data_IF_556438367888
#
_entry.id   IF_556438367888
#
_cell.length_a   1.000
_cell.length_b   1.000
_cell.length_c   1.000
_cell.angle_alpha   90.00
_cell.angle_beta   90.00
_cell.angle_gamma   90.00
#
_symmetry.space_group_name_H-M   'P 1'
#
loop_
_entity.id
_entity.type
_entity.pdbx_description
1 polymer ?
#
# COMPACT_ATOMS: atom_id res chain seq x y z
N UNK A 1 17.05 10.81 -31.65
CA UNK A 1 16.55 11.28 -32.58
C UNK A 1 16.84 10.83 -34.03
N UNK A 2 16.55 10.47 -34.57
CA UNK A 2 16.83 9.80 -36.25
C UNK A 2 16.05 11.17 -37.15
N UNK A 3 17.02 11.42 -37.95
CA UNK A 3 16.72 12.24 -39.11
C UNK A 3 15.62 12.00 -40.00
N UNK A 4 15.47 10.69 -40.06
CA UNK A 4 14.35 9.94 -41.09
C UNK A 4 14.23 8.52 -40.77
N UNK A 5 13.40 8.56 -39.78
CA UNK A 5 12.94 7.13 -39.20
C UNK A 5 12.25 6.68 -39.93
N UNK A 6 12.47 5.51 -40.54
CA UNK A 6 11.76 4.54 -41.16
C UNK A 6 11.16 2.68 -40.21
N UNK A 7 10.49 2.70 -40.14
CA UNK A 7 9.27 1.68 -39.14
C UNK A 7 9.52 0.80 -40.35
N UNK A 8 10.24 -0.72 -39.88
CA UNK A 8 10.71 -2.05 -40.88
C UNK A 8 10.35 -3.17 -39.63
N UNK A 9 9.36 -3.97 -40.51
CA UNK A 9 8.60 -5.19 -40.37
C UNK A 9 9.67 -6.17 -40.15
N UNK A 10 10.16 -6.67 -39.37
CA UNK A 10 11.03 -8.28 -38.94
C UNK A 10 10.01 -9.32 -38.37
N UNK A 11 10.53 -10.53 -38.48
CA UNK A 11 10.52 -11.95 -38.06
C UNK A 11 11.27 -12.47 -37.39
N UNK A 12 11.04 -13.67 -36.63
CA UNK A 12 11.20 -14.34 -36.01
C UNK A 12 11.00 -15.94 -36.16
N UNK A 13 11.60 -17.03 -35.54
CA UNK A 13 11.13 -18.48 -35.45
C UNK A 13 9.80 -18.16 -34.87
N UNK A 14 8.78 -19.33 -35.11
CA UNK A 14 8.02 -19.35 -34.39
C UNK A 14 7.94 -20.50 -33.74
N UNK A 15 9.13 -20.92 -33.31
CA UNK A 15 9.49 -21.73 -32.32
C UNK A 15 9.65 -21.18 -30.79
N UNK A 16 10.03 -19.91 -31.44
CA UNK A 16 10.43 -19.33 -29.97
C UNK A 16 9.34 -18.33 -29.41
N UNK A 17 7.92 -18.77 -30.11
CA UNK A 17 6.43 -18.44 -29.27
C UNK A 17 5.99 -19.56 -27.97
N UNK A 18 7.03 -20.61 -27.59
CA UNK A 18 6.96 -21.20 -26.64
C UNK A 18 7.57 -20.76 -25.40
N UNK A 19 8.86 -19.94 -25.56
CA UNK A 19 9.28 -18.68 -24.34
C UNK A 19 7.78 -17.92 -24.09
N UNK A 20 7.85 -17.44 -22.33
CA UNK A 20 6.84 -16.58 -22.17
C UNK A 20 7.01 -15.18 -22.87
N UNK A 21 6.16 -14.79 -23.40
CA UNK A 21 6.11 -13.63 -23.90
C UNK A 21 6.79 -12.44 -23.34
N UNK A 22 6.55 -12.22 -21.56
CA UNK A 22 7.45 -11.35 -21.01
C UNK A 22 9.18 -11.55 -21.79
N UNK A 23 9.59 -12.58 -21.65
CA UNK A 23 10.75 -12.93 -21.77
C UNK A 23 11.63 -12.11 -22.87
N UNK A 24 10.71 -12.74 -24.28
CA UNK A 24 10.70 -12.46 -25.55
C UNK A 24 10.89 -10.99 -25.86
N UNK A 25 9.65 -10.12 -25.34
CA UNK A 25 9.52 -8.48 -25.11
C UNK A 25 10.41 -8.34 -24.65
N UNK A 26 11.34 -8.59 -23.15
CA UNK A 26 12.38 -7.79 -22.17
C UNK A 26 13.70 -8.29 -23.32
N UNK A 27 14.09 -9.50 -24.31
CA UNK A 27 14.94 -9.29 -24.98
C UNK A 27 14.83 -8.47 -26.16
N UNK A 28 13.49 -8.46 -26.39
CA UNK A 28 13.60 -7.27 -27.56
C UNK A 28 13.51 -5.87 -26.71
N UNK A 29 13.65 -5.43 -25.70
CA UNK A 29 13.72 -4.38 -25.26
C UNK A 29 15.32 -3.73 -25.04
N UNK A 30 15.38 -4.64 -24.44
CA UNK A 30 16.76 -4.50 -23.41
C UNK A 30 18.23 -4.47 -24.32
N UNK A 31 18.24 -5.70 -25.10
CA UNK A 31 19.18 -5.63 -26.11
C UNK A 31 19.03 -4.84 -27.38
N UNK A 32 17.92 -5.01 -27.92
CA UNK A 32 17.78 -4.63 -29.29
C UNK A 32 16.79 -3.45 -29.63
N UNK A 33 16.14 -2.30 -28.75
CA UNK A 33 14.77 -1.66 -28.87
C UNK A 33 14.10 -2.02 -29.68
N UNK A 34 13.53 -3.10 -29.88
CA UNK A 34 12.85 -3.25 -30.66
C UNK A 34 11.43 -3.32 -30.22
N UNK A 35 10.35 -2.61 -31.05
CA UNK A 35 8.50 -3.10 -30.77
C UNK A 35 8.15 -4.48 -31.14
N UNK A 36 7.71 -4.62 -29.69
CA UNK A 36 6.93 -6.42 -30.09
C UNK A 36 5.16 -6.39 -30.99
N UNK A 37 5.39 -7.11 -31.61
CA UNK A 37 3.96 -7.07 -32.44
C UNK A 37 3.17 -7.85 -31.98
N UNK A 38 1.61 -7.53 -31.79
CA UNK A 38 0.73 -8.17 -31.19
C UNK A 38 -0.37 -8.33 -32.12
N UNK A 39 -0.69 -9.53 -32.00
CA UNK A 39 -2.06 -10.38 -33.07
C UNK A 39 -3.41 -10.38 -32.13
N UNK A 40 -4.57 -10.20 -32.72
CA UNK A 40 -5.89 -10.46 -32.07
C UNK A 40 -6.05 -11.91 -31.41
N UNK A 41 -6.22 -11.75 -30.80
CA UNK A 41 -6.09 -13.66 -29.98
C UNK A 41 -7.41 -14.41 -30.82
N UNK A 42 -7.27 -14.97 -31.06
CA UNK A 42 -7.94 -16.03 -32.27
C UNK A 42 -9.02 -16.91 -31.07
N UNK A 43 -8.42 -17.61 -29.86
CA UNK A 43 -9.26 -18.31 -29.17
C UNK A 43 -9.10 -18.51 -27.81
N UNK A 44 -9.60 -18.74 -26.72
CA UNK A 44 -9.31 -18.57 -25.47
C UNK A 44 -7.71 -19.59 -24.85
N UNK A 45 -7.33 -20.34 -25.84
CA UNK A 45 -5.73 -20.67 -25.84
C UNK A 45 -5.12 -19.42 -25.75
N UNK A 46 -4.79 -19.25 -26.57
CA UNK A 46 -4.41 -17.87 -27.05
C UNK A 46 -4.38 -16.89 -26.04
N UNK A 47 -5.06 -16.98 -25.31
CA UNK A 47 -5.25 -15.90 -24.06
C UNK A 47 -4.45 -16.59 -22.78
N UNK A 48 -4.15 -17.89 -22.70
CA UNK A 48 -2.85 -18.62 -21.92
C UNK A 48 -1.93 -18.20 -22.41
N UNK A 49 -0.59 -17.76 -21.49
CA UNK A 49 0.46 -17.33 -21.17
C UNK A 49 1.58 -16.21 -22.04
N UNK A 50 0.64 -15.62 -23.43
CA UNK A 50 1.17 -14.64 -23.98
C UNK A 50 0.48 -13.50 -24.59
N UNK A 51 -0.35 -13.36 -23.57
CA UNK A 51 -1.65 -12.30 -23.92
C UNK A 51 -1.77 -11.36 -23.03
N UNK A 52 -1.93 -9.69 -23.53
CA UNK A 52 -2.22 -8.72 -23.02
C UNK A 52 -3.74 -8.07 -23.80
N UNK A 53 -4.42 -7.78 -22.50
CA UNK A 53 -6.03 -7.35 -23.37
C UNK A 53 -6.40 -7.62 -24.85
N UNK A 54 -6.97 -8.75 -24.92
CA UNK A 54 -7.36 -9.33 -25.92
C UNK A 54 -6.35 -9.76 -27.18
N UNK A 55 -5.07 -9.21 -27.07
CA UNK A 55 -3.78 -9.51 -28.07
C UNK A 55 -3.04 -10.63 -27.74
N UNK A 56 -2.19 -11.82 -28.64
CA UNK A 56 -1.86 -12.54 -28.25
C UNK A 56 -0.32 -11.85 -28.96
N UNK A 57 0.98 -11.98 -28.35
CA UNK A 57 2.60 -11.81 -28.93
C UNK A 57 2.70 -12.60 -30.38
N UNK A 58 2.91 -11.92 -31.15
CA UNK A 58 3.30 -12.45 -32.76
C UNK A 58 5.17 -12.71 -32.75
N UNK A 59 5.27 -13.58 -33.95
CA UNK A 59 6.23 -13.39 -34.59
C UNK A 59 6.83 -12.59 -35.15
N UNK A 60 6.76 -11.32 -34.91
CA UNK A 60 7.20 -10.15 -35.64
C UNK A 60 7.45 -9.06 -34.32
N UNK A 61 8.33 -8.06 -35.05
CA UNK A 61 8.64 -7.04 -34.38
C UNK A 61 8.71 -6.17 -35.33
N UNK A 62 8.85 -4.94 -34.61
CA UNK A 62 8.94 -3.33 -35.71
C UNK A 62 10.53 -2.76 -35.11
N UNK A 63 11.43 -2.75 -36.01
CA UNK A 63 12.73 -1.95 -35.99
C UNK A 63 12.37 -0.38 -36.94
N UNK A 64 13.44 0.92 -36.12
CA UNK A 64 13.43 2.09 -36.76
C UNK A 64 14.80 2.15 -37.28
N UNK A 65 14.81 2.41 -38.41
CA UNK A 65 16.08 2.71 -39.28
C UNK A 65 16.33 3.83 -40.04
N UNK A 66 17.20 4.43 -39.61
CA UNK A 66 17.31 5.95 -40.36
C UNK A 66 18.37 5.66 -41.58
N UNK A 67 18.38 4.59 -42.32
CA UNK A 67 19.21 3.98 -43.35
C UNK A 67 18.43 4.49 -44.69
N UNK A 68 18.30 5.45 -45.24
CA UNK A 68 19.10 6.15 -46.75
C UNK A 68 18.57 5.11 -47.94
N UNK A 69 17.59 4.68 -48.15
CA UNK A 69 18.03 3.14 -49.09
C UNK A 69 16.54 3.01 -49.58
N UNK A 70 16.17 2.46 -50.88
CA UNK A 70 14.92 2.55 -51.40
C UNK A 70 14.71 0.63 -50.93
N UNK A 71 15.90 -0.16 -50.83
CA UNK A 71 15.78 -1.19 -50.46
C UNK A 71 16.22 -1.58 -48.52
N UNK A 72 15.55 -2.64 -47.84
CA UNK A 72 15.68 -2.42 -46.50
C UNK A 72 15.89 -3.87 -46.00
N UNK A 73 16.20 -4.78 -47.65
CA UNK A 73 15.91 -6.55 -46.77
C UNK A 73 17.18 -6.54 -46.20
N UNK A 74 18.18 -6.20 -46.66
CA UNK A 74 19.27 -6.68 -45.53
C UNK A 74 19.35 -6.09 -43.93
N UNK A 75 18.88 -4.82 -43.94
CA UNK A 75 18.33 -4.27 -42.31
C UNK A 75 17.51 -4.86 -41.93
N UNK A 76 16.63 -5.50 -42.52
CA UNK A 76 15.55 -6.37 -41.67
C UNK A 76 16.01 -8.10 -41.29
N UNK A 77 16.69 -8.74 -42.83
CA UNK A 77 17.81 -9.78 -42.22
C UNK A 77 18.62 -9.38 -41.02
N UNK A 78 19.39 -8.76 -41.31
CA UNK A 78 20.59 -8.16 -40.12
C UNK A 78 19.93 -8.17 -38.81
N UNK A 79 19.05 -7.69 -38.60
CA UNK A 79 18.38 -7.52 -37.09
C UNK A 79 17.38 -9.06 -36.71
N UNK A 80 17.16 -9.47 -37.84
CA UNK A 80 16.04 -11.05 -37.31
C UNK A 80 17.47 -12.04 -37.33
N UNK A 81 18.82 -11.52 -37.71
CA UNK A 81 20.28 -12.49 -37.56
C UNK A 81 20.73 -12.35 -36.21
N UNK A 82 20.32 -11.13 -35.61
CA UNK A 82 20.94 -10.53 -34.33
C UNK A 82 19.97 -10.97 -33.12
N UNK A 83 18.65 -11.10 -33.35
CA UNK A 83 17.89 -11.48 -32.93
C UNK A 83 17.62 -12.99 -32.35
N UNK A 84 17.82 -14.05 -33.13
CA UNK A 84 17.31 -15.04 -33.33
C UNK A 84 18.39 -15.42 -31.80
N UNK A 85 19.65 -15.29 -32.14
CA UNK A 85 21.23 -15.90 -31.13
C UNK A 85 20.38 -15.80 -29.60
N UNK A 86 20.02 -14.59 -29.19
CA UNK A 86 19.25 -13.95 -28.05
C UNK A 86 18.09 -14.56 -27.41
N UNK A 87 17.36 -15.08 -28.46
CA UNK A 87 15.80 -15.72 -28.65
C UNK A 87 16.24 -17.22 -28.22
N UNK A 88 16.92 -17.89 -28.56
CA UNK A 88 18.04 -19.20 -28.67
C UNK A 88 18.54 -19.33 -27.08
N UNK A 89 19.17 -18.39 -26.84
CA UNK A 89 20.10 -18.49 -25.25
C UNK A 89 18.69 -18.77 -24.32
N UNK A 90 17.96 -17.27 -24.36
CA UNK A 90 16.63 -17.67 -23.62
C UNK A 90 15.94 -18.49 -23.86
N UNK A 91 15.66 -19.69 -24.63
CA UNK A 91 14.66 -21.05 -24.73
C UNK A 91 15.91 -21.74 -24.27
N UNK A 92 17.09 -22.13 -24.36
CA UNK A 92 17.48 -22.91 -24.03
C UNK A 92 17.88 -22.60 -21.74
N UNK A 93 17.79 -21.68 -21.41
CA UNK A 93 18.20 -21.41 -20.05
C UNK A 93 16.61 -21.62 -19.24
N UNK A 94 15.32 -21.34 -20.13
CA UNK A 94 13.82 -21.54 -19.90
C UNK A 94 13.94 -23.33 -20.11
N UNK A 95 14.26 -23.77 -20.84
CA UNK A 95 14.64 -25.52 -20.85
C UNK A 95 15.12 -26.05 -19.72
N UNK A 96 16.24 -25.47 -19.50
CA UNK A 96 17.20 -26.04 -18.08
C UNK A 96 16.49 -25.73 -17.39
N UNK A 97 16.39 -24.32 -16.81
CA UNK A 97 15.18 -24.16 -15.33
C UNK A 97 14.02 -25.49 -15.50
N UNK A 98 13.11 -25.12 -16.18
CA UNK A 98 12.19 -26.42 -16.49
C UNK A 98 12.18 -27.43 -16.09
N UNK A 99 13.44 -28.02 -16.66
CA UNK A 99 14.21 -29.69 -16.03
C UNK A 99 14.64 -29.35 -14.18
N UNK A 100 14.79 -27.91 -13.99
CA UNK A 100 15.38 -27.84 -12.60
C UNK A 100 14.36 -27.65 -11.83
N UNK A 101 12.94 -27.66 -12.03
CA UNK A 101 11.63 -26.70 -11.33
C UNK A 101 12.31 -25.70 -10.41
N UNK A 102 11.02 -25.75 -9.66
CA UNK A 102 10.83 -24.21 -8.12
C UNK A 102 12.16 -24.91 -7.27
N UNK A 103 13.07 -24.61 -7.35
CA UNK A 103 14.05 -25.25 -5.78
C UNK A 103 14.56 -23.75 -5.44
N UNK A 104 14.86 -24.08 -3.76
CA UNK A 104 15.37 -22.95 -2.90
C UNK A 104 16.28 -23.30 -2.68
N UNK A 105 17.45 -24.11 -3.19
CA UNK A 105 18.74 -24.88 -2.90
C UNK A 105 19.35 -22.99 -2.98
N UNK A 106 20.35 -23.44 -2.58
CA UNK A 106 21.51 -21.71 -2.66
C UNK A 106 20.81 -20.78 -2.62
N UNK A 107 19.73 -20.11 -1.99
CA UNK A 107 19.32 -19.23 -1.92
C UNK A 107 19.74 -18.70 -0.19
N UNK A 108 20.19 -19.39 0.50
CA UNK A 108 21.11 -19.49 1.69
C UNK A 108 22.71 -18.98 1.20
N UNK A 109 23.24 -18.79 0.27
CA UNK A 109 24.48 -18.48 -0.14
C UNK A 109 23.99 -17.16 -0.92
N UNK A 110 22.84 -16.73 -0.92
CA UNK A 110 22.96 -15.35 -1.72
C UNK A 110 22.83 -14.48 -0.46
N UNK A 111 23.93 -13.57 -0.10
CA UNK A 111 23.81 -12.24 1.18
C UNK A 111 22.38 -11.54 0.05
N UNK A 112 21.61 -11.22 1.26
CA UNK A 112 20.77 -9.96 1.22
C UNK A 112 21.10 -8.59 1.44
N UNK A 113 21.12 -8.76 2.88
CA UNK A 113 21.92 -7.33 3.09
C UNK A 113 23.01 -7.58 4.45
N UNK A 114 24.02 -6.34 4.48
CA UNK A 114 24.52 -6.39 5.55
C UNK A 114 23.84 -6.04 6.87
N UNK A 115 24.20 -7.32 8.26
CA UNK A 115 23.41 -7.18 9.07
C UNK A 115 22.35 -7.76 8.93
N UNK A 116 21.54 -8.28 7.74
CA UNK A 116 20.40 -9.52 7.80
C UNK A 116 20.17 -10.36 7.18
N UNK A 117 21.23 -10.98 6.64
CA UNK A 117 22.02 -12.29 6.38
C UNK A 117 21.65 -12.86 5.05
N UNK A 118 21.07 -13.68 5.06
CA UNK A 118 21.21 -14.44 3.35
C UNK A 118 19.97 -14.52 3.22
N UNK A 119 19.30 -14.48 1.57
CA UNK A 119 17.94 -14.78 1.08
C UNK A 119 17.05 -15.52 1.84
N UNK A 120 17.72 -16.68 2.53
CA UNK A 120 16.79 -17.92 2.82
C UNK A 120 16.66 -17.47 4.81
N UNK A 121 17.54 -16.49 5.13
CA UNK A 121 17.09 -15.68 6.63
C UNK A 121 15.80 -14.71 5.73
N UNK A 122 15.83 -14.09 5.03
CA UNK A 122 14.98 -13.30 4.74
C UNK A 122 13.61 -14.22 4.78
N UNK A 123 13.06 -15.29 3.53
CA UNK A 123 12.61 -15.86 4.04
C UNK A 123 11.45 -16.30 5.14
N UNK A 124 12.80 -17.06 5.75
CA UNK A 124 12.56 -17.25 7.18
C UNK A 124 11.11 -16.06 8.14
N UNK A 125 11.94 -14.86 7.81
CA UNK A 125 11.51 -13.64 8.39
C UNK A 125 9.86 -13.68 7.97
N UNK A 126 9.89 -13.49 6.78
CA UNK A 126 8.46 -13.11 5.61
C UNK A 126 7.97 -14.09 6.17
N UNK A 127 8.08 -15.33 6.60
CA UNK A 127 6.85 -16.52 6.72
C UNK A 127 6.16 -16.36 8.44
N UNK A 128 7.26 -15.51 8.87
CA UNK A 128 6.60 -15.30 10.19
C UNK A 128 5.74 -14.49 9.75
N UNK A 129 5.70 -13.13 9.55
CA UNK A 129 4.46 -12.11 8.85
C UNK A 129 4.04 -12.51 8.33
N UNK A 130 3.51 -13.68 7.10
CA UNK A 130 3.08 -14.10 6.53
C UNK A 130 1.56 -14.59 7.46
N UNK A 131 2.82 -15.84 8.30
CA UNK A 131 1.46 -16.53 8.96
C UNK A 131 0.91 -15.32 10.07
N UNK A 132 1.46 -14.45 10.93
CA UNK A 132 0.74 -13.25 11.24
C UNK A 132 -0.46 -12.91 10.41
N UNK A 133 0.07 -12.21 9.58
CA UNK A 133 -0.88 -11.65 8.62
C UNK A 133 -2.15 -12.19 7.70
N UNK A 134 -2.08 -13.82 7.58
CA UNK A 134 -3.07 -14.91 7.60
C UNK A 134 -3.68 -15.27 8.87
N UNK A 135 -3.43 -15.26 10.24
CA UNK A 135 -4.21 -15.63 11.12
C UNK A 135 -5.09 -14.02 11.39
N UNK A 136 -5.03 -13.45 10.98
CA UNK A 136 -5.31 -12.07 11.41
C UNK A 136 -6.54 -11.46 10.13
N UNK A 137 -6.12 -11.83 8.74
CA UNK A 137 -6.72 -11.55 7.74
C UNK A 137 -7.68 -13.15 7.33
N UNK A 138 -7.66 -13.60 8.22
CA UNK A 138 -8.29 -15.17 8.19
C UNK A 138 -8.61 -15.57 7.02
N UNK A 139 -7.02 -15.77 6.28
CA UNK A 139 -6.46 -16.69 5.35
C UNK A 139 -5.76 -17.80 5.72
N UNK A 140 -5.94 -18.74 4.25
CA UNK A 140 -4.99 -20.01 4.68
C UNK A 140 -3.53 -19.95 5.10
N UNK A 141 -2.98 -20.40 6.21
CA UNK A 141 -1.78 -19.84 6.44
C UNK A 141 -0.73 -20.34 6.15
N UNK A 142 -1.39 -22.02 6.03
CA UNK A 142 0.03 -23.36 5.22
C UNK A 142 -0.10 -22.80 3.66
N UNK A 143 -1.30 -22.44 3.01
CA UNK A 143 -0.76 -21.94 1.12
C UNK A 143 -0.04 -21.19 1.79
N UNK A 144 -0.19 -19.39 2.27
CA UNK A 144 0.54 -18.87 2.56
C UNK A 144 2.29 -19.05 2.84
N UNK A 145 2.46 -19.40 3.48
CA UNK A 145 3.93 -19.92 4.09
C UNK A 145 4.43 -20.43 2.79
N UNK A 146 3.27 -21.62 2.37
CA UNK A 146 4.12 -22.35 0.86
C UNK A 146 4.56 -21.67 0.08
N UNK A 147 3.78 -20.64 -0.32
CA UNK A 147 3.83 -19.32 -1.36
C UNK A 147 5.37 -18.49 -0.92
N UNK A 148 5.06 -18.26 0.12
CA UNK A 148 6.71 -17.22 0.80
C UNK A 148 7.78 -18.04 0.53
N UNK A 149 7.88 -19.61 0.62
CA UNK A 149 8.81 -20.55 0.31
C UNK A 149 9.35 -20.43 -0.82
N UNK A 150 8.41 -20.31 -1.87
CA UNK A 150 8.82 -20.40 -3.22
C UNK A 150 9.07 -19.27 -3.70
N UNK A 151 8.68 -18.11 -3.29
CA UNK A 151 8.41 -17.37 -3.90
C UNK A 151 10.05 -16.57 -4.67
N UNK A 152 11.21 -16.98 -3.63
CA UNK A 152 12.31 -16.30 -4.17
C UNK A 152 12.95 -17.44 -5.10
N UNK A 153 12.16 -18.91 -5.18
CA UNK A 153 13.08 -20.09 -5.85
C UNK A 153 13.46 -19.45 -7.23
N UNK A 154 12.59 -18.56 -7.75
CA UNK A 154 13.29 -18.10 -9.28
C UNK A 154 14.85 -17.46 -9.44
N UNK A 155 15.01 -16.49 -8.09
CA UNK A 155 16.18 -16.37 -8.34
C UNK A 155 18.17 -17.20 -8.25
N UNK A 156 17.04 -18.02 -7.90
CA UNK A 156 18.28 -18.76 -8.63
C UNK A 156 18.41 -19.58 -9.82
N UNK A 157 17.60 -19.21 -11.38
CA UNK A 157 17.30 -19.79 -11.98
C UNK A 157 18.02 -19.14 -13.25
N UNK A 158 18.52 -19.65 -14.09
CA UNK A 158 19.22 -19.23 -14.88
C UNK A 158 18.57 -18.36 -15.81
N UNK A 159 17.17 -18.29 -16.04
CA UNK A 159 16.67 -16.92 -16.69
C UNK A 159 16.72 -16.06 -16.04
N UNK A 160 16.91 -15.92 -14.46
CA UNK A 160 16.80 -14.66 -13.74
C UNK A 160 17.55 -14.22 -13.47
N UNK A 161 19.04 -14.78 -13.64
CA UNK A 161 20.30 -14.58 -13.69
C UNK A 161 20.83 -13.77 -14.98
N UNK A 162 20.52 -13.87 -15.93
CA UNK A 162 20.04 -13.34 -17.21
C UNK A 162 19.21 -11.90 -17.12
N UNK A 163 17.95 -12.10 -17.07
CA UNK A 163 16.71 -11.40 -16.58
C UNK A 163 16.49 -10.65 -15.41
N UNK A 164 17.28 -10.25 -14.82
CA UNK A 164 17.26 -9.54 -13.36
C UNK A 164 15.87 -9.07 -13.20
N UNK A 165 14.80 -8.52 -14.37
CA UNK A 165 13.63 -7.92 -14.10
C UNK A 165 12.85 -9.36 -14.63
N UNK A 166 12.85 -10.03 -15.14
CA UNK A 166 11.96 -11.38 -14.61
C UNK A 166 11.55 -11.97 -13.49
N UNK A 167 12.37 -11.92 -12.65
CA UNK A 167 12.18 -12.16 -11.16
C UNK A 167 10.34 -12.20 -10.92
N UNK A 168 9.69 -13.13 -10.27
CA UNK A 168 8.63 -13.33 -9.76
C UNK A 168 7.85 -13.87 -10.73
N UNK A 169 7.85 -13.34 -11.93
CA UNK A 169 7.24 -13.85 -13.15
C UNK A 169 7.88 -14.83 -14.02
N UNK A 170 9.06 -15.41 -13.87
CA UNK A 170 9.65 -16.76 -13.88
C UNK A 170 8.80 -18.00 -12.54
N UNK A 171 9.38 -17.46 -11.68
CA UNK A 171 8.35 -18.37 -10.61
C UNK A 171 7.30 -18.85 -10.76
N UNK A 172 6.36 -18.23 -11.18
CA UNK A 172 4.91 -17.93 -11.35
C UNK A 172 5.26 -19.19 -12.88
N UNK A 173 5.87 -18.64 -14.17
CA UNK A 173 6.16 -19.96 -15.06
C UNK A 173 6.11 -21.33 -14.55
N UNK A 174 7.55 -21.21 -14.07
CA UNK A 174 7.73 -22.54 -13.22
C UNK A 174 7.41 -23.31 -12.45
N UNK A 175 6.12 -22.80 -11.71
CA UNK A 175 5.32 -22.95 -10.11
C UNK A 175 4.31 -23.95 -11.47
N UNK A 176 3.56 -23.35 -12.58
CA UNK A 176 2.95 -23.87 -13.55
C UNK A 176 3.05 -25.22 -14.50
N UNK A 177 4.69 -24.88 -14.59
CA UNK A 177 4.95 -26.01 -14.82
C UNK A 177 5.10 -27.52 -14.08
N UNK A 178 4.88 -27.09 -12.96
CA UNK A 178 4.81 -28.00 -11.84
C UNK A 178 3.72 -28.72 -11.32
N UNK A 179 2.08 -27.88 -11.71
CA UNK A 179 1.29 -27.59 -11.86
C UNK A 179 0.82 -27.18 -10.12
N UNK A 180 1.80 -26.60 -9.58
CA UNK A 180 1.39 -25.97 -7.84
C UNK A 180 0.03 -25.00 -8.49
N UNK A 181 -0.43 -24.98 -7.06
CA UNK A 181 -1.71 -24.10 -6.81
C UNK A 181 -2.06 -23.08 -7.43
N UNK A 182 -3.08 -22.35 -8.23
CA UNK A 182 -3.10 -21.27 -8.77
C UNK A 182 -2.92 -20.31 -8.03
N UNK A 183 -3.61 -20.19 -6.74
CA UNK A 183 -3.26 -18.62 -6.19
C UNK A 183 -1.79 -19.06 -5.46
N UNK A 184 -0.85 -19.67 -5.38
CA UNK A 184 0.65 -20.04 -4.99
C UNK A 184 1.14 -19.71 -6.33
N UNK A 185 1.15 -20.06 -7.11
CA UNK A 185 1.54 -19.64 -8.52
C UNK A 185 1.43 -17.82 -8.63
N UNK A 186 0.26 -17.51 -8.90
CA UNK A 186 -0.33 -16.49 -8.50
C UNK A 186 0.16 -15.31 -7.55
N UNK A 187 0.37 -15.54 -6.43
CA UNK A 187 1.34 -14.94 -4.89
C UNK A 187 3.16 -14.47 -5.72
N UNK A 188 3.29 -16.01 -5.88
CA UNK A 188 4.88 -15.94 -6.90
C UNK A 188 4.98 -14.60 -7.23
N UNK A 189 4.30 -14.64 -8.64
CA UNK A 189 4.29 -13.73 -9.62
C UNK A 189 4.09 -11.95 -8.75
N UNK A 190 3.04 -12.15 -7.96
CA UNK A 190 2.62 -10.52 -7.32
C UNK A 190 3.38 -10.11 -5.90
N UNK A 191 4.37 -11.00 -6.01
CA UNK A 191 4.93 -10.73 -3.98
C UNK A 191 6.04 -9.18 -4.19
N UNK A 192 6.47 -8.54 -5.01
CA UNK A 192 6.79 -7.45 -5.73
C UNK A 192 5.92 -6.36 -5.64
N UNK A 193 4.43 -6.70 -6.25
CA UNK A 193 3.72 -5.44 -6.34
C UNK A 193 2.82 -4.56 -5.02
N UNK A 194 2.43 -3.44 -5.22
CA UNK A 194 2.88 -3.00 -6.08
C UNK A 194 4.02 -2.33 -6.39
N UNK A 195 5.35 -2.15 -7.43
CA UNK A 195 6.52 -1.29 -8.17
C UNK A 195 6.52 -0.17 -8.42
N UNK A 196 5.88 0.58 -7.39
CA UNK A 196 5.73 2.30 -8.22
C UNK A 196 4.59 2.51 -7.84
N UNK A 197 4.55 3.99 -8.33
CA UNK A 197 2.98 4.63 -8.14
C UNK A 197 2.44 4.61 -8.95
N UNK A 198 1.11 4.49 -9.12
CA UNK A 198 -0.07 3.96 -9.45
C UNK A 198 0.07 2.17 -10.60
N UNK A 199 1.48 1.66 -10.11
CA UNK A 199 0.97 0.33 -10.67
C UNK A 199 0.25 -0.33 -10.13
N UNK A 200 -0.12 -1.39 -10.78
CA UNK A 200 -0.77 -2.70 -10.46
C UNK A 200 -0.79 -3.24 -9.00
N UNK A 201 -2.04 -3.62 -8.50
CA UNK A 201 -1.63 -3.86 -6.85
C UNK A 201 -1.91 -5.98 -7.06
N UNK A 202 -1.66 -6.58 -6.15
CA UNK A 202 -2.06 -7.88 -6.27
C UNK A 202 -3.89 -8.11 -6.21
N UNK A 203 -4.14 -9.15 -7.48
CA UNK A 203 -5.03 -9.51 -7.74
C UNK A 203 -5.81 -10.01 -6.53
N UNK A 204 -5.73 -10.42 -5.74
CA UNK A 204 -6.00 -11.31 -4.16
C UNK A 204 -5.39 -11.04 -3.24
N UNK A 205 -6.88 -11.50 -2.05
CA UNK A 205 -5.88 -10.98 -0.63
C UNK A 205 -5.21 -11.71 -0.25
N UNK A 206 -5.07 -13.05 -1.20
CA UNK A 206 -3.79 -14.02 -0.57
C UNK A 206 -2.44 -13.56 -1.43
N UNK A 207 -2.37 -13.30 -2.82
CA UNK A 207 -1.44 -12.29 -2.90
C UNK A 207 -0.70 -11.18 -2.65
N UNK A 208 -1.76 -10.28 -1.78
CA UNK A 208 -1.67 -9.38 -0.85
C UNK A 208 -0.86 -9.73 0.52
N UNK A 209 -1.53 -10.80 0.87
CA UNK A 209 -0.51 -10.72 2.43
C UNK A 209 1.33 -11.00 1.99
N UNK A 210 1.37 -11.64 0.67
CA UNK A 210 2.88 -12.39 0.61
C UNK A 210 3.43 -10.89 -0.21
N UNK A 211 2.89 -10.45 -0.65
CA UNK A 211 3.34 -9.08 -0.86
C UNK A 211 3.46 -7.90 0.17
N UNK A 212 2.80 -7.79 1.28
CA UNK A 212 2.52 -7.14 2.38
C UNK A 212 3.87 -8.05 3.53
N UNK A 213 4.14 -9.15 3.23
CA UNK A 213 4.99 -9.91 4.17
C UNK A 213 6.71 -9.10 3.78
N UNK A 214 6.54 -9.40 2.40
CA UNK A 214 8.07 -8.88 1.91
C UNK A 214 8.14 -7.22 1.77
N UNK A 215 7.57 -6.14 1.80
CA UNK A 215 7.29 -4.57 2.06
C UNK A 215 7.91 -4.64 4.03
N UNK A 216 6.65 -5.49 4.30
CA UNK A 216 7.17 -5.11 5.75
C UNK A 216 8.45 -5.69 6.08
N UNK A 217 9.30 -6.96 5.77
CA UNK A 217 10.22 -7.52 6.41
C UNK A 217 11.34 -6.59 5.69
N UNK A 218 11.51 -5.84 4.86
CA UNK A 218 12.13 -4.84 4.25
C UNK A 218 12.15 -3.92 5.10
N UNK A 219 11.13 -3.49 5.83
CA UNK A 219 10.96 -2.30 6.15
C UNK A 219 11.80 -2.31 7.64
N UNK A 220 11.21 -3.56 8.70
CA UNK A 220 11.43 -3.66 9.68
C UNK A 220 12.92 -3.86 9.48
N UNK A 221 13.99 -4.87 8.76
CA UNK A 221 15.04 -5.28 8.35
C UNK A 221 16.23 -4.36 8.56
N UNK A 222 15.56 -3.39 7.70
CA UNK A 222 16.40 -1.76 7.10
C UNK A 222 16.52 -1.21 8.17
N UNK A 223 15.50 -1.04 9.17
CA UNK A 223 15.02 -0.34 10.32
C UNK A 223 16.38 -0.51 11.71
N UNK A 224 16.22 -2.19 11.26
CA UNK A 224 17.24 -3.12 12.48
C UNK A 224 18.63 -3.04 12.58
N UNK A 225 18.89 -2.49 11.42
CA UNK A 225 20.01 -2.27 10.76
C UNK A 225 20.75 -1.04 10.46
N UNK A 226 19.89 -0.01 11.21
CA UNK A 226 19.68 1.60 11.25
C UNK A 226 20.04 1.89 9.52
N UNK A 227 19.77 1.36 8.17
CA UNK A 227 19.35 1.82 7.66
C UNK A 227 18.74 2.83 6.62
N UNK A 228 18.21 3.97 7.44
CA UNK A 228 17.40 4.58 7.44
C UNK A 228 17.41 5.94 6.35
N UNK A 229 16.19 5.91 5.14
CA UNK A 229 16.47 7.24 4.42
C UNK A 229 16.53 8.70 5.18
N UNK A 230 17.28 9.58 4.66
CA UNK A 230 17.66 10.63 5.34
C UNK A 230 17.88 11.41 4.02
N UNK A 231 17.19 12.05 3.56
CA UNK A 231 16.66 13.44 2.34
C UNK A 231 15.76 12.79 1.68
N UNK A 232 15.88 13.32 0.44
CA UNK A 232 14.48 13.20 -0.58
C UNK A 232 14.49 12.02 -1.24
N UNK A 233 16.10 11.37 -1.02
CA UNK A 233 16.11 9.90 -1.92
C UNK A 233 15.61 8.38 -1.14
N UNK A 234 15.19 7.79 -1.98
CA UNK A 234 14.77 6.37 -1.25
C UNK A 234 15.79 5.22 -1.60
N UNK A 235 16.47 5.04 -1.11
CA UNK A 235 17.89 3.92 -1.81
C UNK A 235 17.37 3.27 -1.41
N UNK A 236 16.90 2.58 -0.63
CA UNK A 236 16.24 1.50 -0.34
C UNK A 236 14.78 0.81 -0.85
N UNK A 237 13.91 1.65 -1.13
CA UNK A 237 12.70 1.94 -1.63
C UNK A 237 11.76 1.72 -0.01
N UNK A 238 11.81 2.66 0.78
CA UNK A 238 11.16 2.27 1.96
C UNK A 238 10.00 2.94 1.80
N UNK A 239 9.99 4.29 0.90
CA UNK A 239 8.95 4.82 1.08
C UNK A 239 7.92 3.95 0.21
N UNK A 240 8.37 3.62 -1.11
CA UNK A 240 7.55 2.76 -2.12
C UNK A 240 6.86 1.12 -1.21
N UNK A 241 7.81 0.93 -0.15
CA UNK A 241 7.46 -0.31 0.49
C UNK A 241 6.11 -0.24 1.48
N UNK A 242 6.11 1.29 2.64
CA UNK A 242 5.20 1.92 2.88
C UNK A 242 4.07 2.47 2.00
N UNK A 243 3.97 3.08 1.07
CA UNK A 243 2.97 3.16 -0.12
C UNK A 243 2.09 2.31 -0.49
N UNK A 244 2.93 0.90 -1.01
CA UNK A 244 2.64 -0.12 -1.22
C UNK A 244 1.56 -1.20 -0.35
N UNK A 245 1.97 -1.12 0.56
CA UNK A 245 1.12 -1.23 2.09
C UNK A 245 -0.23 -0.45 2.08
N UNK A 246 -0.05 0.38 2.15
CA UNK A 246 -1.16 1.76 2.24
C UNK A 246 -2.25 1.02 1.37
N UNK A 247 -1.67 1.14 -0.29
CA UNK A 247 -2.68 1.05 -1.34
C UNK A 247 -3.28 -0.61 -0.97
N UNK A 248 -2.46 -1.53 -0.70
CA UNK A 248 -2.58 -2.91 -0.29
C UNK A 248 -4.25 -3.11 0.26
N UNK A 249 -3.93 -2.32 1.60
CA UNK A 249 -4.37 -2.43 2.53
C UNK A 249 -5.85 -1.33 2.50
N UNK A 250 -5.69 -0.32 1.48
CA UNK A 250 -7.50 -0.07 1.72
C UNK A 250 -8.21 -0.32 0.30
N UNK A 251 -7.21 -1.08 -0.85
CA UNK A 251 -8.23 -2.07 -1.95
C UNK A 251 -8.62 -2.41 -1.14
N UNK A 252 -8.32 -3.82 -0.30
CA UNK A 252 -8.55 -4.91 0.43
C UNK A 252 -9.69 -4.52 1.72
N UNK A 253 -9.28 -3.41 1.74
CA UNK A 253 -10.20 -2.84 3.31
C UNK A 253 -9.73 -3.92 4.53
N UNK A 254 -8.73 -3.60 4.69
CA UNK A 254 -7.80 -5.08 5.54
C UNK A 254 -7.89 -3.94 7.13
N UNK A 255 -7.87 -4.33 7.95
CA UNK A 255 -7.88 -3.53 9.12
C UNK A 255 -6.41 -3.82 9.67
N UNK A 256 -5.48 -2.55 9.41
CA UNK A 256 -4.15 -2.55 9.98
C UNK A 256 -4.19 -1.98 10.82
N UNK A 257 -4.26 -1.78 11.94
CA UNK A 257 -3.26 -0.82 13.38
C UNK A 257 -1.79 -1.09 13.02
N UNK A 258 -1.25 0.21 12.78
CA UNK A 258 0.35 -0.02 12.30
C UNK A 258 0.96 -0.77 14.07
N UNK A 259 0.61 0.06 15.07
CA UNK A 259 0.81 -0.24 16.03
C UNK A 259 1.04 -1.87 16.09
N UNK A 260 0.20 -2.61 16.34
CA UNK A 260 0.34 -3.72 16.32
C UNK A 260 0.60 -4.62 15.61
N UNK A 261 0.53 -3.68 14.67
CA UNK A 261 1.78 -4.58 13.47
C UNK A 261 3.21 -4.49 13.99
N UNK A 262 3.60 -3.09 13.86
CA UNK A 262 5.14 -2.78 14.32
C UNK A 262 5.68 -3.65 15.15
N UNK A 263 5.06 -3.94 16.81
CA UNK A 263 5.30 -4.46 17.68
C UNK A 263 5.05 -6.06 17.83
N UNK A 264 3.95 -6.62 16.73
CA UNK A 264 3.79 -7.99 16.99
C UNK A 264 4.97 -8.63 15.95
N UNK A 265 5.56 -7.63 15.37
CA UNK A 265 6.44 -8.41 13.96
C UNK A 265 8.43 -7.97 14.74
N UNK A 266 8.17 -7.10 15.83
CA UNK A 266 9.25 -6.42 16.05
C UNK A 266 10.47 -7.79 16.48
N UNK A 267 10.11 -8.68 17.25
CA UNK A 267 10.82 -9.58 18.11
C UNK A 267 11.65 -10.77 16.82
N UNK A 268 11.26 -10.53 15.84
CA UNK A 268 11.85 -11.32 14.72
C UNK A 268 13.19 -10.59 14.28
N UNK A 269 13.55 -9.44 14.95
CA UNK A 269 14.29 -8.38 14.46
C UNK A 269 15.51 -8.07 15.74
N UNK A 270 17.15 -7.41 15.39
CA UNK A 270 17.30 -6.83 16.38
C UNK A 270 16.65 -5.57 16.99
N UNK A 271 17.00 -5.27 18.11
CA UNK A 271 16.45 -4.06 18.92
C UNK A 271 16.66 -2.71 17.86
N UNK A 272 15.85 -1.83 17.74
CA UNK A 272 15.44 -0.49 16.98
C UNK A 272 14.25 0.33 17.40
N UNK A 273 14.69 1.72 17.21
CA UNK A 273 13.46 2.42 17.48
C UNK A 273 12.03 2.49 16.68
N UNK A 274 11.52 1.86 17.55
CA UNK A 274 9.90 1.74 16.68
C UNK A 274 8.92 2.83 16.52
N UNK A 275 9.56 4.07 17.51
CA UNK A 275 8.79 5.04 17.76
C UNK A 275 9.44 5.84 16.13
N UNK A 276 10.43 5.93 15.94
CA UNK A 276 11.26 6.18 14.31
C UNK A 276 10.22 5.29 13.20
N UNK A 277 10.01 3.96 13.24
CA UNK A 277 9.62 3.85 12.25
C UNK A 277 8.27 3.67 12.39
N UNK A 278 7.43 3.87 13.18
CA UNK A 278 5.59 5.00 13.92
C UNK A 278 6.14 5.74 13.05
N UNK A 279 6.96 6.96 12.83
CA UNK A 279 6.87 8.07 12.83
C UNK A 279 7.09 7.88 11.39
N UNK A 280 8.01 7.44 10.99
CA UNK A 280 8.31 7.48 9.27
C UNK A 280 6.80 6.64 8.59
N UNK A 281 6.16 5.68 9.25
CA UNK A 281 4.80 5.49 8.35
C UNK A 281 4.00 6.26 8.31
N UNK A 282 3.47 6.84 9.28
CA UNK A 282 2.66 8.34 9.54
C UNK A 282 2.66 9.22 8.48
N UNK A 283 3.97 9.49 8.01
CA UNK A 283 4.67 10.67 7.82
C UNK A 283 4.32 10.30 6.25
N UNK A 284 4.34 9.06 5.62
CA UNK A 284 4.03 8.39 4.09
C UNK A 284 2.53 8.14 4.39
N UNK A 285 2.03 7.85 5.28
CA UNK A 285 0.18 7.77 5.05
C UNK A 285 -0.44 8.77 5.34
N UNK A 286 0.37 9.86 5.94
CA UNK A 286 0.39 11.90 5.60
C UNK A 286 0.16 11.97 4.24
N UNK A 287 1.16 11.74 3.73
CA UNK A 287 1.90 11.92 2.62
C UNK A 287 0.63 11.55 1.54
N UNK A 288 0.29 10.11 1.80
CA UNK A 288 -0.61 9.18 0.75
C UNK A 288 -1.97 9.80 0.29
N UNK A 289 -2.47 10.35 1.21
CA UNK A 289 -4.02 11.25 1.64
C UNK A 289 -3.89 12.75 0.93
N UNK A 290 -4.62 12.56 -0.82
CA UNK A 290 -4.97 14.12 -1.30
C UNK A 290 -5.52 14.49 -0.77
N UNK A 291 -5.54 15.18 0.63
CA UNK A 291 -6.23 16.33 1.15
C UNK A 291 -5.57 17.27 1.96
N UNK A 292 -6.42 18.49 2.68
CA UNK A 292 -5.96 19.63 3.35
C UNK A 292 -4.94 18.69 4.54
N UNK A 293 -3.68 19.44 4.67
CA UNK A 293 -2.49 18.64 5.27
C UNK A 293 -3.55 19.38 7.17
N UNK A 294 -4.09 20.08 7.21
CA UNK A 294 -4.69 20.13 8.76
C UNK A 294 -5.80 18.69 9.14
N UNK A 295 -6.74 18.73 7.77
CA UNK A 295 -7.42 17.62 8.41
C UNK A 295 -7.08 16.39 8.68
N UNK A 296 -5.51 15.97 7.90
CA UNK A 296 -4.86 14.87 7.92
C UNK A 296 -3.99 14.38 9.17
N UNK A 297 -3.67 16.24 9.86
CA UNK A 297 -3.02 15.96 10.90
C UNK A 297 -4.24 16.01 12.28
N UNK A 298 -5.32 16.72 12.25
CA UNK A 298 -6.49 16.42 13.07
C UNK A 298 -6.63 15.08 13.46
N UNK A 299 -7.04 14.21 12.33
CA UNK A 299 -7.15 12.52 12.20
C UNK A 299 -5.61 11.90 13.10
N UNK A 300 -4.30 12.60 12.72
CA UNK A 300 -3.39 11.66 13.24
C UNK A 300 -3.42 12.00 14.84
N UNK A 301 -3.66 13.41 14.94
CA UNK A 301 -3.64 13.97 16.46
C UNK A 301 -4.74 12.65 17.79
N UNK A 302 -5.91 12.35 17.11
CA UNK A 302 -6.58 11.53 17.39
C UNK A 302 -6.00 10.40 18.23
N UNK A 303 -4.76 9.94 17.96
CA UNK A 303 -4.02 8.78 18.44
C UNK A 303 -4.55 7.51 17.55
N UNK A 304 -5.79 7.73 16.34
CA UNK A 304 -5.90 6.61 15.49
C UNK A 304 -4.73 6.13 14.86
N UNK A 305 -4.48 4.61 14.53
CA UNK A 305 -3.42 4.29 13.94
C UNK A 305 -3.66 2.80 12.81
N UNK A 306 -4.92 3.05 12.45
CA UNK A 306 -5.63 1.73 11.58
C UNK A 306 -5.67 2.45 10.09
N UNK A 307 -4.91 2.08 9.45
CA UNK A 307 -4.84 3.04 8.13
C UNK A 307 -6.07 3.20 7.19
N UNK A 308 -7.14 1.91 7.26
CA UNK A 308 -8.71 2.27 6.57
C UNK A 308 -9.13 2.91 7.46
N UNK A 309 -9.51 3.12 8.77
CA UNK A 309 -9.59 4.04 9.84
C UNK A 309 -9.14 5.52 9.40
N UNK A 310 -8.15 6.00 9.57
CA UNK A 310 -7.08 6.79 9.04
C UNK A 310 -7.94 7.28 7.64
N UNK A 311 -8.21 6.95 6.88
CA UNK A 311 -8.85 7.65 5.74
C UNK A 311 -10.03 7.73 6.12
N UNK A 312 -11.03 6.80 6.08
CA UNK A 312 -12.25 6.84 6.21
C UNK A 312 -12.68 8.07 7.07
N UNK A 313 -11.86 8.62 8.19
CA UNK A 313 -12.12 9.62 9.15
C UNK A 313 -11.70 10.78 8.72
N UNK A 314 -10.30 11.09 7.84
CA UNK A 314 -10.26 11.70 7.23
C UNK A 314 -11.43 12.26 6.02
N UNK A 315 -11.50 11.46 5.02
CA UNK A 315 -12.97 11.22 3.81
C UNK A 315 -13.96 12.00 4.54
N UNK A 316 -13.84 11.34 6.12
CA UNK A 316 -15.81 11.91 6.54
C UNK A 316 -15.30 13.62 7.02
N UNK A 317 -14.38 13.65 7.58
CA UNK A 317 -13.97 15.27 7.82
C UNK A 317 -13.63 16.60 7.01
N UNK A 318 -13.04 15.58 5.56
CA UNK A 318 -13.05 16.69 4.39
C UNK A 318 -14.59 17.36 3.93
N UNK A 319 -15.55 16.06 4.23
CA UNK A 319 -16.68 16.63 3.67
C UNK A 319 -17.30 17.43 4.35
N UNK A 320 -17.22 17.58 5.40
CA UNK A 320 -17.87 18.58 6.36
C UNK A 320 -16.87 20.05 6.16
N UNK A 321 -16.26 19.97 6.57
CA UNK A 321 -14.82 20.60 6.16
C UNK A 321 -15.15 21.46 4.95
N UNK A 322 -15.48 20.89 3.76
CA UNK A 322 -15.98 21.96 3.14
C UNK A 322 -17.27 22.62 2.77
N UNK A 323 -18.19 22.20 3.58
CA UNK A 323 -19.29 22.87 3.78
C UNK A 323 -19.27 24.56 4.08
N UNK A 324 -20.14 25.37 3.73
CA UNK A 324 -20.25 26.73 4.14
C UNK A 324 -19.93 27.19 5.39
N UNK A 325 -20.84 26.33 6.20
CA UNK A 325 -21.06 26.74 7.52
C UNK A 325 -19.72 26.58 8.36
N UNK A 326 -18.90 25.61 8.19
CA UNK A 326 -17.72 25.15 9.00
C UNK A 326 -16.71 26.16 9.59
N UNK A 327 -16.87 27.41 8.89
CA UNK A 327 -16.28 28.63 9.28
C UNK A 327 -16.60 28.95 10.65
N UNK A 328 -18.19 29.08 11.02
CA UNK A 328 -18.75 29.17 12.10
C UNK A 328 -18.59 28.43 13.06
N UNK A 329 -18.54 27.20 12.33
CA UNK A 329 -18.68 26.12 13.80
C UNK A 329 -17.41 26.10 14.01
N UNK A 330 -16.38 26.19 13.20
CA UNK A 330 -15.00 26.14 13.77
C UNK A 330 -14.50 26.94 14.65
N UNK A 331 -15.16 28.01 14.77
CA UNK A 331 -14.67 28.88 16.14
C UNK A 331 -15.37 28.28 17.03
N UNK A 332 -16.64 27.68 17.69
CA UNK A 332 -17.43 27.45 18.86
C UNK A 332 -16.48 26.51 19.11
N UNK A 333 -16.31 25.22 18.21
CA UNK A 333 -16.00 24.15 18.19
C UNK A 333 -14.49 24.14 18.77
N UNK A 334 -13.56 25.24 18.61
CA UNK A 334 -12.23 25.47 19.32
C UNK A 334 -11.92 26.37 20.60
N UNK A 335 -13.44 27.28 20.81
CA UNK A 335 -13.50 27.69 22.13
C UNK A 335 -13.61 25.97 23.24
N UNK A 336 -14.80 25.42 23.04
CA UNK A 336 -14.44 23.74 23.61
C UNK A 336 -13.57 23.31 23.98
N UNK A 337 -12.63 23.11 22.42
CA UNK A 337 -11.22 22.38 22.43
C UNK A 337 -10.23 23.14 23.53
N UNK A 338 -10.25 24.54 23.52
CA UNK A 338 -9.39 25.46 24.60
C UNK A 338 -9.81 25.14 26.08
N UNK A 339 -11.52 25.28 26.69
CA UNK A 339 -11.59 25.49 27.52
C UNK A 339 -11.09 23.92 28.37
N UNK A 340 -11.53 23.13 27.30
CA UNK A 340 -11.35 21.29 27.81
C UNK A 340 -10.19 20.60 27.85
N UNK A 341 -9.06 21.82 27.42
CA UNK A 341 -7.41 21.56 27.66
C UNK A 341 -6.82 20.64 29.15
N UNK A 342 -7.44 21.13 29.90
CA UNK A 342 -6.62 21.07 31.15
C UNK A 342 -7.47 20.02 31.87
N UNK A 343 -9.08 19.66 31.76
CA UNK A 343 -9.88 18.57 32.09
C UNK A 343 -9.81 16.98 32.33
N UNK A 344 -9.66 16.88 33.05
CA UNK A 344 -9.34 15.03 33.48
C UNK A 344 -10.33 14.78 34.26
N UNK A 345 -11.03 15.14 34.34
CA UNK A 345 -12.52 14.71 35.38
C UNK A 345 -13.82 15.04 34.39
N UNK A 346 -14.32 13.29 33.48
CA UNK A 346 -15.18 13.91 33.16
C UNK A 346 -16.95 13.47 33.45
N UNK A 347 -16.74 13.31 35.05
CA UNK A 347 -17.75 12.82 35.57
C UNK A 347 -19.15 13.99 35.59
N UNK A 348 -19.96 13.86 34.79
CA UNK A 348 -21.13 15.07 34.91
C UNK A 348 -22.52 14.63 36.02
N UNK A 349 -22.17 15.47 36.93
CA UNK A 349 -23.55 14.92 37.91
C UNK A 349 -25.01 16.11 36.91
N UNK A 350 -25.52 15.44 36.94
CA UNK A 350 -26.80 16.38 36.45
C UNK A 350 -27.72 17.05 37.45
N UNK A 351 -27.42 16.91 38.77
CA UNK A 351 -28.20 17.30 39.89
C UNK A 351 -27.25 19.01 40.62
N UNK A 352 -26.29 19.29 39.66
CA UNK A 352 -25.29 20.49 39.67
C UNK A 352 -26.06 21.37 38.47
N UNK A 353 -27.04 21.36 37.54
CA UNK A 353 -27.15 21.94 36.55
C UNK A 353 -28.07 23.18 37.29
N UNK A 354 -27.75 24.52 37.21
CA UNK A 354 -28.46 25.74 37.46
C UNK A 354 -29.28 26.33 36.04
N UNK A 355 -28.80 26.64 35.12
CA UNK A 355 -29.22 27.06 33.73
C UNK A 355 -30.04 26.27 32.95
N UNK A 356 -30.92 26.40 32.01
CA UNK A 356 -31.56 25.48 31.29
C UNK A 356 -30.98 25.39 29.70
N UNK A 357 -29.66 25.65 30.02
CA UNK A 357 -28.82 25.28 28.64
C UNK A 357 -28.07 24.68 28.90
N UNK A 358 -27.74 24.33 30.29
CA UNK A 358 -26.96 23.21 30.96
C UNK A 358 -27.47 21.83 30.72
N UNK A 359 -29.01 22.00 30.72
CA UNK A 359 -29.85 20.66 31.00
C UNK A 359 -30.11 20.20 29.02
N UNK A 360 -30.28 21.64 28.89
CA UNK A 360 -30.66 21.51 27.45
C UNK A 360 -29.16 20.73 25.95
N UNK A 361 -28.45 21.49 26.62
CA UNK A 361 -27.20 21.12 26.02
C UNK A 361 -26.67 19.31 26.23
N UNK A 362 -26.37 19.26 27.50
CA UNK A 362 -26.35 17.80 28.25
C UNK A 362 -27.42 17.30 27.66
N UNK A 363 -28.61 17.12 27.15
CA UNK A 363 -29.54 16.36 26.99
C UNK A 363 -29.46 15.85 25.70
N UNK A 364 -28.89 16.94 24.47
CA UNK A 364 -29.39 16.53 23.09
C UNK A 364 -27.56 15.84 22.67
N UNK A 365 -26.82 16.23 23.36
CA UNK A 365 -25.34 15.41 23.80
C UNK A 365 -25.48 14.45 23.84
N UNK A 366 -26.80 13.16 24.91
CA UNK A 366 -26.85 12.37 25.48
C UNK A 366 -27.35 11.72 23.91
N UNK A 367 -28.13 12.16 23.73
CA UNK A 367 -29.01 11.65 22.24
C UNK A 367 -28.19 11.54 22.02
N UNK A 368 -27.29 12.17 20.97
CA UNK A 368 -26.30 12.04 19.83
C UNK A 368 -25.70 10.79 20.14
N UNK A 369 -24.74 11.15 21.73
CA UNK A 369 -23.70 9.48 21.94
C UNK A 369 -24.26 8.44 22.41
N UNK A 370 -25.59 8.52 22.44
CA UNK A 370 -26.64 6.87 22.60
C UNK A 370 -26.82 6.12 21.23
N UNK A 371 -26.80 6.82 20.45
CA UNK A 371 -26.94 6.60 19.06
C UNK A 371 -25.65 6.09 18.52
N UNK A 372 -26.29 4.74 17.28
CA UNK A 372 -24.97 4.48 16.76
C UNK A 372 -25.25 5.10 15.37
N UNK A 373 -23.94 5.35 14.93
CA UNK A 373 -23.82 5.93 13.52
C UNK A 373 -23.71 4.75 12.35
N UNK A 374 -24.18 5.21 11.15
CA UNK A 374 -23.50 3.90 10.37
C UNK A 374 -22.24 4.87 9.30
N UNK A 375 -21.51 6.02 9.86
CA UNK A 375 -20.49 6.63 9.18
C UNK A 375 -20.10 7.37 9.83
N UNK A 376 -18.60 7.87 9.95
CA UNK A 376 -17.76 9.00 10.76
C UNK A 376 -18.44 10.34 9.92
N UNK A 377 -18.79 10.40 9.13
CA UNK A 377 -19.10 11.69 8.35
C UNK A 377 -20.65 11.98 9.22
N UNK A 378 -22.13 11.10 9.61
CA UNK A 378 -22.77 11.23 10.02
C UNK A 378 -22.85 11.54 11.65
N UNK A 379 -21.93 10.87 12.21
CA UNK A 379 -21.58 10.87 13.87
C UNK A 379 -20.86 12.54 13.59
N UNK A 380 -19.96 12.97 12.74
CA UNK A 380 -19.25 14.60 12.56
C UNK A 380 -20.87 15.41 12.60
N UNK A 381 -21.45 15.23 11.85
CA UNK A 381 -22.33 16.06 11.49
C UNK A 381 -23.67 15.96 12.52
N UNK A 382 -24.15 14.83 13.09
CA UNK A 382 -24.53 15.13 14.24
C UNK A 382 -24.16 15.81 15.96
N UNK A 383 -22.69 15.75 16.01
CA UNK A 383 -21.66 16.25 16.73
C UNK A 383 -21.41 17.79 16.48
N UNK A 384 -21.67 18.04 15.54
CA UNK A 384 -21.57 19.55 14.92
C UNK A 384 -22.63 20.59 14.91
N UNK A 385 -23.98 19.70 14.78
CA UNK A 385 -25.66 19.93 15.05
C UNK A 385 -25.13 20.90 16.75
N UNK A 386 -24.58 20.43 17.68
CA UNK A 386 -24.53 21.28 18.93
C UNK A 386 -24.07 22.52 18.81
N UNK A 387 -23.71 23.22 17.79
CA UNK A 387 -23.08 24.66 17.92
C UNK A 387 -24.19 25.36 18.50
N UNK A 388 -25.40 25.36 17.77
CA UNK A 388 -26.54 26.61 18.56
C UNK A 388 -25.93 26.65 19.97
N UNK A 389 -26.17 25.54 20.39
CA UNK A 389 -26.59 25.33 22.06
C UNK A 389 -25.18 25.05 22.65
N UNK A 390 -23.89 25.37 22.11
CA UNK A 390 -22.68 25.35 22.67
C UNK A 390 -22.74 26.61 22.67
N UNK A 391 -23.07 27.65 21.71
CA UNK A 391 -23.11 29.30 21.34
C UNK A 391 -23.82 30.14 22.84
N UNK A 392 -25.22 28.94 22.46
CA UNK A 392 -26.34 30.32 23.54
C UNK A 392 -25.87 29.58 25.53
N UNK A 393 -24.98 27.90 25.45
CA UNK A 393 -24.35 27.89 26.34
C UNK A 393 -23.32 28.75 27.15
N UNK A 394 -22.47 29.23 25.88
CA UNK A 394 -21.84 30.00 25.97
C UNK A 394 -21.62 31.71 26.28
N UNK A 395 -23.03 32.06 25.91
CA UNK A 395 -23.21 33.06 26.30
C UNK A 395 -23.64 33.39 27.33
N UNK A 396 -24.53 32.67 28.22
CA UNK A 396 -25.30 32.73 29.32
C UNK A 396 -24.80 32.06 30.36
N UNK A 397 -23.95 30.66 30.43
CA UNK A 397 -23.75 30.03 31.27
C UNK A 397 -21.84 30.53 31.48
N UNK A 398 -21.63 30.84 32.82
CA UNK A 398 -20.20 31.51 32.99
C UNK A 398 -19.33 29.83 33.10
N UNK A 399 -18.87 29.32 32.59
CA UNK A 399 -17.97 28.13 32.55
C UNK A 399 -16.68 28.45 33.77
N UNK A 400 -16.09 29.33 34.18
CA UNK A 400 -15.14 29.51 34.74
C UNK A 400 -16.01 30.22 36.38
N UNK A 401 -16.62 29.70 36.43
CA UNK A 401 -17.85 29.66 38.29
C UNK A 401 -16.73 29.86 39.17
N UNK A 402 -17.07 30.77 40.18
CA UNK A 402 -16.75 31.00 41.59
C UNK A 402 -17.00 29.71 42.41
N UNK A 403 -17.93 29.29 41.84
CA UNK A 403 -18.13 27.94 42.93
C UNK A 403 -17.39 26.74 41.98
N UNK A 404 -16.35 26.05 42.79
CA UNK A 404 -15.48 25.32 41.90
C UNK A 404 -16.30 23.52 42.31
N UNK A 405 -17.26 23.52 42.34
CA UNK A 405 -17.97 22.17 42.13
C UNK A 405 -18.97 22.77 40.72
N UNK A 406 -19.49 23.73 40.49
CA UNK A 406 -20.36 23.93 39.19
C UNK A 406 -19.40 24.32 37.89
N UNK A 407 -18.06 24.81 38.25
CA UNK A 407 -17.27 24.82 37.37
C UNK A 407 -16.39 23.56 37.16
N UNK A 408 -16.34 22.78 37.64
CA UNK A 408 -15.73 21.46 37.96
C UNK A 408 -16.70 20.26 36.81
N UNK A 409 -18.23 20.70 37.23
CA UNK A 409 -19.26 20.05 36.31
C UNK A 409 -19.21 20.87 34.91
N UNK A 410 -19.63 21.66 34.83
CA UNK A 410 -19.35 22.75 33.68
C UNK A 410 -18.09 22.34 32.87
N UNK A 411 -17.13 22.29 32.87
CA UNK A 411 -15.91 21.82 32.32
C UNK A 411 -15.56 19.91 31.99
N UNK A 412 -16.09 19.12 32.99
CA UNK A 412 -16.33 17.87 32.51
C UNK A 412 -17.20 17.63 31.06
N UNK A 413 -18.75 18.65 31.72
CA UNK A 413 -19.56 18.42 30.16
C UNK A 413 -18.67 18.47 28.94
N UNK A 414 -18.58 19.82 28.91
CA UNK A 414 -17.15 20.72 27.71
C UNK A 414 -16.46 19.53 27.44
N UNK A 415 -15.77 18.67 28.09
CA UNK A 415 -14.85 17.98 28.07
C UNK A 415 -15.23 16.50 27.26
N UNK A 416 -16.51 16.33 28.03
CA UNK A 416 -17.33 14.71 27.77
C UNK A 416 -17.65 15.13 25.87
N UNK A 417 -18.13 16.37 25.30
CA UNK A 417 -18.30 16.51 24.00
C UNK A 417 -16.78 16.85 23.39
N UNK A 418 -16.07 17.64 23.82
CA UNK A 418 -14.35 17.29 23.08
C UNK A 418 -13.88 16.13 23.08
N UNK A 419 -13.98 15.17 23.82
CA UNK A 419 -13.63 13.89 23.23
C UNK A 419 -14.54 13.39 22.68
N UNK A 420 -15.88 13.33 22.53
CA UNK A 420 -16.32 13.01 21.42
C UNK A 420 -15.77 13.01 20.00
N UNK A 421 -15.82 14.73 19.80
CA UNK A 421 -14.18 14.81 18.26
C UNK A 421 -13.38 13.97 18.34
N UNK A 422 -12.79 13.95 19.61
CA UNK A 422 -11.36 13.13 19.51
C UNK A 422 -11.65 11.62 18.98
N UNK A 423 -12.40 11.19 19.30
CA UNK A 423 -12.71 9.91 18.82
C UNK A 423 -12.57 9.75 17.18
N UNK A 424 -13.19 10.82 16.74
CA UNK A 424 -12.61 10.95 14.93
C UNK A 424 -11.39 11.73 14.42
N UNK A 425 -11.52 13.32 14.95
CA UNK A 425 -10.18 13.92 14.81
C UNK A 425 -9.92 15.01 16.10
N UNK A 426 -9.25 15.23 16.40
CA UNK A 426 -8.73 17.01 16.43
C UNK A 426 -9.13 17.97 15.97
N UNK A 427 -10.31 18.37 16.53
CA UNK A 427 -10.97 19.84 15.47
C UNK A 427 -9.82 21.23 15.51
N UNK A 428 -9.22 20.88 16.80
CA UNK A 428 -8.11 21.93 17.07
C UNK A 428 -7.56 22.32 15.98
N UNK A 429 -6.87 21.03 15.50
CA UNK A 429 -5.62 21.06 14.25
C UNK A 429 -6.15 21.44 13.28
N UNK A 430 -7.19 21.87 12.94
CA UNK A 430 -8.31 22.73 11.33
C UNK A 430 -7.99 23.58 11.48
N UNK A 431 -6.95 24.29 10.44
CA UNK A 431 -6.81 25.42 10.14
C UNK A 431 -7.59 25.61 8.19
N UNK A 432 -8.10 26.30 8.35
CA UNK A 432 -9.01 26.73 7.02
C UNK A 432 -9.04 28.51 6.60
#
# INVERSE_FOLDING_TARGET
>A
ITENPKALLGSFDNSFLELPSEVIITSMKENQRYFPVFKPAINEYALSNHSINEYALSNHFVVVSNALTDDYTKVIEGNERVLKPRLSDAMFFYQNDLKRGLKTDGLELIQFMDGLGTLKEKIDREEKIGAYLAEKFGVDCTKIIQAIRLAKADLTSEMVYEFTELQGVMGYYYAKALNIDSDIALAIKEQYMPVGEGAELPSSIFGAIVAMSNKLDTLMGLFSVGKIPTGSKDPFALRRAVNGIVRIVLEFDLPFDIDEMIYGLSSGYKEFDLEQLKAFMLERISKSIDMNPSIINAVLSSNERDIVKIFKKCQALNSVVSGSDFKDISITFKRVANISKDVTNFDVDKSKFEQGEEVELYAKFQEITSKSYDSYEDNLKALFSLKDLLDSYFDKVMVNSDDLSLKSNRLATIGQIYNSFKDIADIKEITI
#
